data_IF_484946978225
#
_entry.id   IF_484946978225
#
_cell.length_a   1.000
_cell.length_b   1.000
_cell.length_c   1.000
_cell.angle_alpha   90.00
_cell.angle_beta   90.00
_cell.angle_gamma   90.00
#
_symmetry.space_group_name_H-M   'P 1'
#
loop_
_entity.id
_entity.type
_entity.pdbx_description
1 polymer ?
#
# COMPACT_ATOMS: atom_id res chain seq x y z
N UNK A 1 -2.02 8.92 -0.49
CA UNK A 1 -0.83 8.29 0.47
C UNK A 1 -0.27 9.12 1.23
N UNK A 2 0.52 8.70 2.43
CA UNK A 2 1.62 8.91 2.92
C UNK A 2 2.92 9.25 2.49
N UNK A 3 3.01 7.55 1.70
CA UNK A 3 4.24 7.74 1.04
C UNK A 3 4.04 7.30 -0.55
N UNK A 4 5.15 7.41 -1.05
CA UNK A 4 4.97 7.07 -2.52
C UNK A 4 5.97 5.99 -2.91
N UNK A 5 7.52 5.93 -2.15
CA UNK A 5 8.26 4.96 -1.97
C UNK A 5 8.18 4.15 -0.19
N UNK A 6 8.68 2.76 0.03
CA UNK A 6 8.42 2.15 0.98
C UNK A 6 9.69 1.51 1.29
N UNK A 7 10.66 1.33 1.70
CA UNK A 7 11.82 -0.05 2.12
C UNK A 7 11.16 -0.68 3.22
N UNK A 8 10.91 -2.25 3.00
CA UNK A 8 10.58 -2.88 3.77
C UNK A 8 11.98 -4.52 3.82
N UNK A 9 12.00 -4.71 4.83
CA UNK A 9 13.14 -5.69 5.15
C UNK A 9 11.80 -7.15 5.19
N UNK A 10 12.56 -8.53 4.33
CA UNK A 10 11.60 -9.59 4.50
C UNK A 10 11.34 -9.55 5.96
N UNK A 11 9.85 -10.15 5.51
CA UNK A 11 9.25 -10.15 7.28
C UNK A 11 9.03 -9.02 8.06
N UNK A 12 9.15 -7.93 7.47
CA UNK A 12 8.91 -6.62 8.04
C UNK A 12 7.63 -6.52 7.18
N UNK A 13 6.57 -5.54 8.39
CA UNK A 13 5.21 -5.05 7.62
C UNK A 13 4.99 -3.38 7.92
N UNK A 14 4.38 -2.60 7.20
CA UNK A 14 4.17 -1.19 7.71
C UNK A 14 2.67 -0.95 7.04
N UNK A 15 1.74 0.16 7.67
CA UNK A 15 1.01 0.33 6.85
C UNK A 15 0.97 1.86 6.17
N UNK A 16 0.54 1.93 5.06
CA UNK A 16 0.42 2.70 3.95
C UNK A 16 -1.15 3.80 4.32
N UNK A 17 -0.93 4.89 4.74
CA UNK A 17 -1.99 5.56 5.20
C UNK A 17 -2.65 6.74 3.66
N UNK A 18 -3.93 6.38 3.53
CA UNK A 18 -4.53 7.32 2.76
C UNK A 18 -5.17 8.24 3.17
N UNK A 19 -5.30 9.33 3.25
CA UNK A 19 -6.27 10.20 3.96
C UNK A 19 -6.97 10.85 3.18
N UNK A 20 -8.20 10.66 2.96
CA UNK A 20 -10.09 10.97 2.04
C UNK A 20 -10.02 11.93 2.71
N UNK A 21 -9.91 13.30 1.51
CA UNK A 21 -10.54 15.14 2.07
C UNK A 21 -11.74 15.15 0.99
N UNK A 22 -13.06 15.87 1.53
CA UNK A 22 -13.14 16.31 3.17
C UNK A 22 -13.41 15.41 4.19
N UNK A 23 -12.88 15.22 5.12
CA UNK A 23 -13.63 14.97 6.16
C UNK A 23 -14.71 14.41 6.31
N UNK A 24 -15.39 14.58 5.60
CA UNK A 24 -16.72 14.78 5.71
C UNK A 24 -17.53 13.92 4.36
N UNK A 25 -16.11 13.30 3.78
CA UNK A 25 -16.64 11.74 2.80
C UNK A 25 -17.54 10.97 3.17
N UNK A 26 -19.18 10.74 3.31
CA UNK A 26 -19.22 9.75 3.15
C UNK A 26 -18.88 8.06 3.14
N UNK A 27 -17.93 8.37 1.64
CA UNK A 27 -17.38 6.91 1.12
C UNK A 27 -15.79 7.53 1.39
N UNK A 28 -15.20 7.12 2.76
CA UNK A 28 -13.07 6.57 2.64
C UNK A 28 -12.83 5.75 2.52
N UNK A 29 -13.48 4.95 1.96
CA UNK A 29 -12.98 3.79 1.53
C UNK A 29 -12.03 3.72 0.48
N UNK A 30 -10.99 2.97 0.86
CA UNK A 30 -9.29 3.15 -0.19
C UNK A 30 -9.23 1.23 -0.31
N UNK A 31 -9.17 1.15 -1.42
CA UNK A 31 -8.74 -0.17 -1.78
C UNK A 31 -7.45 -0.37 -2.24
N UNK A 32 -6.79 -1.15 -1.54
CA UNK A 32 -5.21 -1.11 -1.76
C UNK A 32 -5.06 -2.56 -2.63
N UNK A 33 -4.39 -2.50 -3.72
CA UNK A 33 -3.98 -3.64 -4.61
C UNK A 33 -2.35 -3.80 -4.75
N UNK A 34 -1.64 -5.02 -4.61
CA UNK A 34 -0.58 -4.95 -4.63
C UNK A 34 -0.35 -5.70 -6.35
N UNK A 35 0.67 -5.59 -7.27
CA UNK A 35 1.24 -5.78 -8.36
C UNK A 35 1.74 -6.99 -8.07
N UNK A 36 2.34 -7.46 -7.20
CA UNK A 36 3.16 -8.63 -6.75
C UNK A 36 3.05 -9.13 -5.29
N UNK A 37 2.16 -10.10 -4.81
CA UNK A 37 2.35 -11.01 -3.27
C UNK A 37 2.75 -11.62 -3.18
N UNK A 38 3.87 -11.91 -4.22
CA UNK A 38 4.81 -12.70 -3.85
C UNK A 38 6.13 -12.47 -3.10
N UNK A 39 5.80 -10.53 -3.66
CA UNK A 39 7.37 -9.97 -2.86
C UNK A 39 6.67 -8.95 -1.97
N UNK A 40 5.57 -8.35 -2.29
CA UNK A 40 5.21 -8.36 -0.75
C UNK A 40 3.71 -7.79 -0.68
N UNK A 41 2.85 -8.11 0.03
CA UNK A 41 1.11 -8.51 0.47
C UNK A 41 0.94 -7.26 0.85
N UNK A 42 -0.44 -6.50 -0.18
CA UNK A 42 -0.83 -5.51 1.54
C UNK A 42 -2.45 -5.96 1.98
N UNK A 43 -2.82 -5.45 2.62
CA UNK A 43 -4.47 -5.85 3.07
C UNK A 43 -4.91 -4.66 2.78
N UNK A 44 -6.12 -5.17 1.75
CA UNK A 44 -6.92 -4.13 1.43
C UNK A 44 -8.45 -3.58 2.36
N UNK A 45 -8.24 -2.11 2.00
CA UNK A 45 -8.86 -1.23 3.52
C UNK A 45 -8.71 -0.78 4.15
N UNK A 46 -7.53 -1.59 4.40
CA UNK A 46 -6.01 -1.10 6.28
C UNK A 46 -4.63 -0.53 5.48
N UNK A 47 -4.65 -0.88 4.45
CA UNK A 47 -3.23 -0.34 3.93
C UNK A 47 -2.24 -1.29 4.45
N UNK A 48 -2.11 -2.04 5.42
CA UNK A 48 -1.16 -2.80 5.70
C UNK A 48 0.02 -3.82 4.62
N UNK A 49 0.95 -3.11 4.26
CA UNK A 49 2.08 -3.85 3.65
C UNK A 49 3.15 -5.15 4.37
N UNK A 50 3.16 -5.96 3.84
CA UNK A 50 3.69 -7.28 4.52
C UNK A 50 5.02 -7.74 3.19
N UNK A 51 6.20 -7.40 3.24
CA UNK A 51 7.15 -7.99 2.66
C UNK A 51 7.73 -9.32 2.86
N UNK A 52 7.20 -10.09 2.02
CA UNK A 52 7.28 -12.22 1.99
C UNK A 52 8.91 -11.88 1.46
N UNK A 53 9.09 -11.84 0.17
CA UNK A 53 10.58 -12.25 -0.53
C UNK A 53 11.07 -10.76 -0.94
N UNK A 54 12.44 -10.95 -1.08
CA UNK A 54 13.30 -9.66 -1.09
C UNK A 54 12.75 -9.30 -3.30
N UNK A 55 12.71 -8.31 -3.14
CA UNK A 55 12.46 -7.43 -4.76
C UNK A 55 11.96 -6.21 -4.89
N UNK A 56 10.95 -5.33 -5.88
CA UNK A 56 10.33 -4.61 -6.01
C UNK A 56 9.31 -4.97 -6.13
N UNK A 57 7.71 -4.29 -5.94
CA UNK A 57 6.83 -4.37 -6.32
C UNK A 57 6.16 -3.01 -5.87
N UNK A 58 4.64 -2.90 -6.52
CA UNK A 58 4.20 -1.30 -6.62
C UNK A 58 2.67 -1.97 -5.88
N UNK A 59 2.40 -0.88 -4.92
CA UNK A 59 0.69 -0.67 -4.46
C UNK A 59 -0.29 -0.05 -5.00
N UNK A 60 -0.84 -0.45 -5.58
CA UNK A 60 -1.72 0.91 -5.95
C UNK A 60 -3.26 0.65 -4.77
N UNK A 61 -3.33 1.94 -4.73
CA UNK A 61 -4.31 2.33 -3.67
C UNK A 61 -5.56 3.14 -4.68
N UNK A 62 -6.67 2.77 -4.52
CA UNK A 62 -7.84 3.25 -5.67
C UNK A 62 -8.59 3.58 -4.36
N UNK A 63 -9.05 5.31 -4.45
CA UNK A 63 -9.99 5.49 -3.54
C UNK A 63 -11.43 5.29 -4.35
N UNK A 64 -12.64 5.17 -3.66
CA UNK A 64 -14.01 5.02 -3.85
C UNK A 64 -14.43 6.44 -5.02
N UNK A 65 -13.98 7.66 -4.60
CA UNK A 65 -14.01 8.75 -5.72
C UNK A 65 -13.35 8.41 -6.83
N UNK A 66 -12.97 7.17 -7.26
CA UNK A 66 -11.95 6.64 -8.27
C UNK A 66 -10.29 7.96 -8.54
N UNK A 67 -9.96 8.61 -7.57
CA UNK A 67 -8.49 8.99 -7.41
C UNK A 67 -7.80 7.46 -6.71
N UNK A 68 -6.46 7.24 -7.74
CA UNK A 68 -5.73 6.25 -7.55
C UNK A 68 -4.36 6.58 -7.36
N UNK A 69 -3.71 5.88 -6.14
CA UNK A 69 -2.22 6.47 -6.21
C UNK A 69 -1.45 5.05 -5.85
N UNK A 70 -0.29 5.51 -6.68
CA UNK A 70 0.86 4.34 -6.42
C UNK A 70 1.97 4.50 -4.68
N UNK A 71 2.30 3.39 -4.72
CA UNK A 71 3.10 3.31 -3.69
C UNK A 71 3.96 2.22 -3.70
N UNK A 72 5.53 2.72 -4.89
CA UNK A 72 6.67 1.50 -4.67
C UNK A 72 6.98 1.01 -3.27
N UNK A 73 6.98 -0.57 -3.66
CA UNK A 73 7.87 -0.99 -2.18
C UNK A 73 8.82 -1.85 -2.46
N UNK A 74 9.83 -1.73 -1.67
CA UNK A 74 10.86 -2.06 -2.26
C UNK A 74 11.38 -3.16 -0.71
N UNK A 75 11.34 -4.46 -1.12
CA UNK A 75 11.38 -5.66 0.17
C UNK A 75 13.20 -6.05 -0.12
N UNK A 76 14.02 -5.87 0.83
CA UNK A 76 15.02 -6.06 0.68
C UNK A 76 15.43 -7.53 1.96
N UNK A 77 16.37 -8.51 1.43
CA UNK A 77 17.23 -9.52 2.49
C UNK A 77 17.52 -8.76 3.36
N UNK A 78 17.97 -9.00 4.62
CA UNK A 78 18.51 -8.96 5.54
C UNK A 78 19.99 -9.66 4.83
#
# INVERSE_FOLDING_TARGET
MNKTTLSLVVGANETLTATVLPEAAEDKTVTFTSSDPTIATVTPKQGNVVGKAAGTTTITGTTANGLTVTCEVTVTAE
#
